data_IF_797237083575
#
_entry.id   IF_797237083575
#
_cell.length_a   1.000
_cell.length_b   1.000
_cell.length_c   1.000
_cell.angle_alpha   90.00
_cell.angle_beta   90.00
_cell.angle_gamma   90.00
#
_symmetry.space_group_name_H-M   'P 1'
#
loop_
_entity.id
_entity.type
_entity.pdbx_description
1 polymer ?
#
# COMPACT_ATOMS: atom_id res chain seq x y z
N UNK A 1 33.56 -10.97 -13.78
CA UNK A 1 32.18 -11.72 -14.06
C UNK A 1 31.57 -11.03 -13.34
N UNK A 2 30.97 -9.80 -13.74
CA UNK A 2 29.96 -8.97 -12.20
C UNK A 2 28.32 -8.98 -13.24
N UNK A 3 28.52 -9.79 -11.87
CA UNK A 3 26.75 -10.19 -11.78
C UNK A 3 25.53 -9.27 -11.40
N UNK A 4 25.29 -8.54 -12.71
CA UNK A 4 23.81 -8.33 -12.80
C UNK A 4 22.84 -8.74 -11.94
N UNK A 5 22.06 -8.19 -10.96
CA UNK A 5 21.23 -8.01 -10.21
C UNK A 5 20.07 -7.86 -10.93
N UNK A 6 18.81 -8.87 -11.26
CA UNK A 6 17.77 -8.41 -12.10
C UNK A 6 16.59 -8.36 -10.87
N UNK A 7 17.00 -6.53 -10.89
CA UNK A 7 15.64 -5.94 -10.24
C UNK A 7 14.45 -5.83 -11.07
N UNK A 8 14.15 -6.76 -11.95
CA UNK A 8 13.22 -6.91 -12.69
C UNK A 8 12.03 -6.40 -12.31
N UNK A 9 11.52 -6.05 -10.72
CA UNK A 9 10.27 -5.67 -10.48
C UNK A 9 10.61 -4.48 -9.46
N UNK A 10 10.11 -3.28 -10.32
CA UNK A 10 10.02 -2.45 -9.24
C UNK A 10 9.18 -2.65 -8.53
N UNK A 11 9.06 -2.88 -7.21
CA UNK A 11 8.67 -2.81 -5.67
C UNK A 11 7.37 -1.85 -6.32
N UNK A 12 6.10 -2.26 -6.46
CA UNK A 12 4.77 -1.78 -6.37
C UNK A 12 4.00 -1.80 -4.85
N UNK A 13 4.05 -0.86 -4.12
CA UNK A 13 3.31 -1.38 -3.46
C UNK A 13 2.11 -0.56 -3.27
N UNK A 14 0.72 -0.48 -3.03
CA UNK A 14 -0.59 -0.21 -3.21
C UNK A 14 -1.40 0.26 -2.22
N UNK A 15 -1.74 1.27 -2.02
CA UNK A 15 -3.06 1.33 -0.97
C UNK A 15 -4.31 0.48 -1.66
N UNK A 16 -4.72 -0.47 -0.25
CA UNK A 16 -5.98 -0.86 -0.56
C UNK A 16 -6.98 -0.94 0.55
N UNK A 17 -8.29 -0.38 0.15
CA UNK A 17 -9.20 -0.10 0.88
C UNK A 17 -10.50 -1.25 0.23
N UNK A 18 -10.95 -2.65 1.21
CA UNK A 18 -11.76 -3.45 0.87
C UNK A 18 -13.24 -3.15 0.78
N UNK A 19 -13.25 -1.81 1.15
CA UNK A 19 -14.99 -0.73 0.92
C UNK A 19 -15.11 -0.66 -0.32
N UNK A 20 -13.81 -0.06 -0.50
CA UNK A 20 -13.87 1.13 -2.16
C UNK A 20 -13.53 -0.25 -2.94
N UNK A 21 -14.08 -0.37 -4.30
CA UNK A 21 -14.25 -1.20 -5.17
C UNK A 21 -12.79 -0.70 -5.99
N UNK A 22 -11.94 0.33 -6.28
CA UNK A 22 -10.47 1.13 -6.76
C UNK A 22 -9.58 0.83 -5.76
N UNK A 23 -8.94 -0.15 -5.81
CA UNK A 23 -7.60 -0.27 -5.34
C UNK A 23 -7.02 1.02 -5.49
N UNK A 24 -5.76 1.56 -4.68
CA UNK A 24 -5.27 2.66 -5.01
C UNK A 24 -4.77 2.97 -6.71
N UNK A 25 -3.69 4.25 -6.33
CA UNK A 25 -2.75 4.03 -6.99
C UNK A 25 -1.41 2.89 -6.79
N UNK A 26 -0.47 2.23 -7.66
CA UNK A 26 0.77 2.04 -7.53
C UNK A 26 1.76 2.46 -7.45
N UNK A 27 2.89 2.59 -6.12
CA UNK A 27 4.07 3.23 -5.46
C UNK A 27 5.35 2.86 -5.60
N UNK A 28 6.18 3.63 -6.11
CA UNK A 28 7.42 2.55 -6.13
C UNK A 28 8.20 2.40 -4.46
N UNK A 29 7.55 2.86 -3.64
CA UNK A 29 7.85 2.75 -2.09
C UNK A 29 7.18 2.81 -0.97
N UNK A 30 7.08 1.73 -0.16
CA UNK A 30 5.80 1.39 0.88
C UNK A 30 5.28 2.36 1.59
N UNK A 31 6.32 4.04 1.70
CA UNK A 31 6.04 4.82 2.55
C UNK A 31 4.65 5.79 1.82
N UNK A 32 5.09 5.82 0.74
CA UNK A 32 4.15 6.81 -0.35
C UNK A 32 2.85 5.95 -0.48
N UNK A 33 3.07 4.38 -0.09
CA UNK A 33 1.94 3.57 -0.08
C UNK A 33 1.06 3.82 1.33
N UNK A 34 1.63 3.79 2.30
CA UNK A 34 1.38 3.91 3.57
C UNK A 34 0.88 5.31 4.09
N UNK A 35 1.28 6.50 3.31
CA UNK A 35 0.85 7.33 3.60
C UNK A 35 -0.29 7.79 2.58
N UNK A 36 -0.83 7.38 1.56
CA UNK A 36 -1.53 7.24 0.31
C UNK A 36 -2.53 6.41 1.49
N UNK A 37 -2.35 5.25 1.96
CA UNK A 37 -3.16 4.50 2.97
C UNK A 37 -4.16 5.03 4.25
N UNK A 38 -3.25 6.13 5.32
CA UNK A 38 -3.38 6.94 6.24
C UNK A 38 -4.22 7.71 5.38
N UNK A 39 -4.24 8.63 4.51
CA UNK A 39 -4.95 9.57 3.71
C UNK A 39 -6.28 9.33 2.88
N UNK A 40 -6.29 7.80 2.95
CA UNK A 40 -8.12 7.09 2.41
C UNK A 40 -8.70 7.25 3.72
N UNK A 41 -7.91 6.34 4.83
CA UNK A 41 -8.53 6.49 6.17
C UNK A 41 -8.94 7.13 7.28
N UNK A 42 -8.17 8.78 7.14
CA UNK A 42 -8.92 9.87 7.41
C UNK A 42 -9.61 10.54 6.73
N UNK A 43 -9.29 9.92 5.42
CA UNK A 43 -10.78 11.08 4.27
C UNK A 43 -11.77 10.55 4.53
N UNK A 44 -12.10 9.26 4.17
CA UNK A 44 -13.22 8.28 4.32
C UNK A 44 -13.82 7.24 5.50
N UNK A 45 -13.03 7.13 6.55
CA UNK A 45 -12.86 6.36 7.75
C UNK A 45 -13.26 5.31 7.35
N UNK A 46 -12.68 4.98 6.41
CA UNK A 46 -12.17 3.34 6.25
C UNK A 46 -11.37 2.67 6.83
N UNK A 47 -10.89 1.26 6.99
CA UNK A 47 -9.90 0.54 7.40
C UNK A 47 -8.98 0.59 5.92
N UNK A 48 -8.24 0.86 6.13
CA UNK A 48 -6.80 0.74 4.63
C UNK A 48 -5.64 0.12 5.03
N UNK A 49 -5.28 -0.80 4.00
CA UNK A 49 -3.74 -1.48 4.14
C UNK A 49 -3.18 -1.39 3.16
N UNK A 50 -1.93 -1.74 2.77
CA UNK A 50 -0.97 -1.72 1.88
C UNK A 50 -0.42 -3.06 2.08
N UNK A 51 -0.61 -3.53 0.33
CA UNK A 51 -0.26 -4.22 -0.31
C UNK A 51 0.56 -4.40 -1.18
N UNK A 52 1.59 -5.34 -1.24
CA UNK A 52 2.76 -5.25 -2.26
C UNK A 52 2.64 -5.97 -3.56
N UNK A 53 3.42 -5.82 -3.91
CA UNK A 53 3.55 -6.38 -5.82
C UNK A 53 2.95 -7.90 -5.74
N UNK A 54 2.83 -8.55 -5.05
CA UNK A 54 2.10 -10.29 -4.64
C UNK A 54 1.01 -9.67 -4.59
N UNK A 55 0.53 -8.67 -4.22
CA UNK A 55 -1.12 -8.68 -3.78
C UNK A 55 -0.91 -9.19 -2.40
N UNK A 56 -0.09 -9.58 -1.85
CA UNK A 56 0.18 -9.70 -0.34
C UNK A 56 0.00 -8.29 0.51
N UNK A 57 -0.70 -8.61 1.91
CA UNK A 57 -1.29 -7.58 2.62
C UNK A 57 -0.01 -7.27 3.57
N UNK A 58 1.35 -6.51 3.19
CA UNK A 58 2.63 -5.85 4.43
C UNK A 58 1.90 -6.24 5.77
N UNK A 59 2.57 -6.37 6.47
CA UNK A 59 2.07 -6.33 8.01
C UNK A 59 2.82 -5.65 8.58
N UNK A 60 1.39 -5.35 9.78
CA UNK A 60 1.79 -3.76 10.03
C UNK A 60 1.47 -2.59 9.78
N UNK A 61 0.85 -2.55 8.40
CA UNK A 61 0.20 -1.60 7.41
C UNK A 61 -0.92 -1.13 7.23
N UNK A 62 -1.51 -1.57 8.60
CA UNK A 62 -3.06 -1.04 8.56
C UNK A 62 -3.38 -0.17 9.22
N UNK A 63 -3.76 0.96 8.42
CA UNK A 63 -4.49 2.19 9.10
C UNK A 63 -6.16 1.74 9.29
N UNK A 64 -6.21 1.97 10.98
CA UNK A 64 -7.49 2.15 11.34
C UNK A 64 -8.07 4.04 11.33
N UNK A 65 -9.16 4.26 11.08
CA UNK A 65 -9.71 5.13 11.62
C UNK A 65 -9.82 5.18 12.98
N UNK A 66 -9.13 6.49 13.70
CA UNK A 66 -9.41 6.77 15.32
C UNK A 66 -10.18 6.89 15.50
N UNK A 67 -11.33 6.37 16.69
CA UNK A 67 -12.40 6.84 17.13
C UNK A 67 -12.58 8.31 17.53
N UNK A 68 -13.66 8.78 17.46
CA UNK A 68 -13.51 10.39 17.35
C UNK A 68 -14.11 10.63 18.73
#
# INVERSE_FOLDING_TARGET
MTVRVQDEVAPAYRAHCPTCRKSGRQFRSYGLAEQAAGGHTDKFRHTTYVIDHYGVRVTGSTQRPEPT
#
